data_IF_644970783467
#
_entry.id   IF_644970783467
#
_cell.length_a   1.000
_cell.length_b   1.000
_cell.length_c   1.000
_cell.angle_alpha   90.00
_cell.angle_beta   90.00
_cell.angle_gamma   90.00
#
_symmetry.space_group_name_H-M   'P 1'
#
loop_
_entity.id
_entity.type
_entity.pdbx_description
1 polymer ?
#
# COMPACT_ATOMS: atom_id res chain seq x y z
N UNK A 1 42.33 -49.88 47.34
CA UNK A 1 42.43 -49.89 45.68
C UNK A 1 42.01 -48.51 44.63
N UNK A 2 42.44 -48.81 43.33
CA UNK A 2 42.14 -48.16 42.49
C UNK A 2 42.73 -46.37 43.02
N UNK A 3 43.89 -46.20 42.04
CA UNK A 3 44.24 -44.73 41.46
C UNK A 3 44.09 -44.69 40.20
N UNK A 4 43.48 -43.12 40.62
CA UNK A 4 43.32 -42.20 38.63
C UNK A 4 44.14 -42.02 38.34
N UNK A 5 44.65 -42.94 37.32
CA UNK A 5 44.81 -42.77 35.49
C UNK A 5 44.84 -41.18 35.40
N UNK A 6 45.75 -39.85 35.61
CA UNK A 6 45.61 -38.88 34.76
C UNK A 6 46.16 -39.19 33.33
N UNK A 7 45.12 -39.60 32.23
CA UNK A 7 45.65 -39.22 30.79
C UNK A 7 45.57 -37.88 30.60
N UNK A 8 46.67 -37.60 30.12
CA UNK A 8 46.54 -36.29 29.23
C UNK A 8 46.58 -36.35 27.66
N UNK A 9 45.93 -35.60 27.27
CA UNK A 9 45.50 -35.94 26.26
C UNK A 9 46.58 -35.39 25.16
N UNK A 10 47.63 -36.19 24.54
CA UNK A 10 48.78 -35.65 23.74
C UNK A 10 48.24 -35.38 22.34
N UNK A 11 47.77 -34.04 22.01
CA UNK A 11 46.81 -33.61 20.95
C UNK A 11 48.28 -33.64 19.90
N UNK A 12 48.17 -34.35 18.60
CA UNK A 12 48.77 -34.11 17.60
C UNK A 12 49.29 -32.88 16.99
N UNK A 13 50.26 -32.11 16.81
CA UNK A 13 50.93 -31.20 16.29
C UNK A 13 50.33 -30.72 14.63
N UNK A 14 50.54 -32.62 14.40
CA UNK A 14 49.80 -32.65 13.11
C UNK A 14 47.85 -32.01 12.48
N UNK A 15 47.30 -32.69 13.93
CA UNK A 15 45.96 -32.46 13.95
C UNK A 15 45.72 -30.61 14.25
N UNK A 16 46.71 -29.77 15.09
CA UNK A 16 46.24 -28.82 15.54
C UNK A 16 46.62 -28.36 13.81
N UNK A 17 47.37 -28.25 12.95
CA UNK A 17 47.97 -27.68 11.44
C UNK A 17 46.53 -27.71 10.91
N UNK A 18 46.08 -29.14 10.76
CA UNK A 18 44.75 -29.62 10.08
C UNK A 18 43.78 -29.31 10.35
N UNK A 19 43.56 -28.66 11.72
CA UNK A 19 42.26 -27.69 12.05
C UNK A 19 42.56 -26.29 11.63
N UNK A 20 43.71 -25.73 11.95
CA UNK A 20 44.11 -24.16 11.12
C UNK A 20 43.97 -24.13 9.90
N UNK A 21 44.03 -25.12 9.05
CA UNK A 21 44.22 -25.15 7.85
C UNK A 21 42.60 -25.15 7.27
N UNK A 22 41.93 -25.88 7.65
CA UNK A 22 40.52 -25.77 8.02
C UNK A 22 39.86 -24.89 8.00
N UNK A 23 40.32 -24.06 9.10
CA UNK A 23 39.86 -22.74 9.76
C UNK A 23 40.18 -21.73 7.87
N UNK A 24 40.92 -21.88 7.41
CA UNK A 24 41.54 -20.91 7.03
C UNK A 24 41.01 -20.95 5.25
N UNK A 25 40.38 -22.64 5.07
CA UNK A 25 39.76 -22.96 3.74
C UNK A 25 38.37 -22.55 3.92
N UNK A 26 37.71 -22.72 5.47
CA UNK A 26 36.61 -22.19 5.23
C UNK A 26 36.48 -20.76 4.87
N UNK A 27 36.32 -20.63 3.28
CA UNK A 27 36.16 -19.55 2.74
C UNK A 27 35.00 -18.78 3.25
N UNK A 28 35.67 -17.25 3.64
CA UNK A 28 34.99 -15.86 3.99
C UNK A 28 33.62 -15.99 3.52
N UNK A 29 32.29 -16.31 3.74
CA UNK A 29 31.36 -16.50 3.51
C UNK A 29 30.92 -15.13 2.40
N UNK A 30 30.45 -15.00 1.36
CA UNK A 30 30.43 -14.21 0.81
C UNK A 30 29.28 -12.90 1.46
N UNK A 31 29.77 -11.99 1.90
CA UNK A 31 29.02 -11.03 2.66
C UNK A 31 28.02 -11.08 1.68
N UNK A 32 26.57 -10.64 2.26
CA UNK A 32 25.49 -10.30 1.74
C UNK A 32 25.72 -8.99 1.68
N UNK A 33 25.44 -8.34 0.84
CA UNK A 33 25.50 -6.56 0.59
C UNK A 33 24.24 -6.61 1.10
N UNK A 34 24.42 -5.40 2.28
CA UNK A 34 23.04 -5.32 3.19
C UNK A 34 22.37 -4.36 2.03
N UNK A 35 21.33 -4.59 2.03
CA UNK A 35 20.40 -3.20 0.87
C UNK A 35 20.81 -1.59 1.75
N UNK A 36 20.63 -0.99 0.41
CA UNK A 36 20.52 0.45 0.86
C UNK A 36 19.80 1.42 0.63
N UNK A 37 19.74 2.36 0.84
CA UNK A 37 18.28 3.05 0.55
C UNK A 37 19.25 3.78 -0.85
N UNK A 38 18.12 3.71 -1.88
CA UNK A 38 18.50 4.21 -3.47
C UNK A 38 18.88 2.81 -4.17
N UNK A 39 19.06 1.69 -3.74
CA UNK A 39 19.08 0.20 -4.54
C UNK A 39 17.79 -0.01 -5.09
N UNK A 40 16.52 0.47 -4.48
CA UNK A 40 15.15 0.26 -5.08
C UNK A 40 14.88 1.36 -5.78
N UNK A 41 13.53 0.93 -6.06
CA UNK A 41 12.78 1.98 -7.15
C UNK A 41 11.27 1.41 -6.96
N UNK A 42 10.42 2.41 -6.07
CA UNK A 42 9.64 1.71 -5.84
C UNK A 42 8.16 2.30 -6.97
N UNK A 43 7.65 1.71 -7.99
CA UNK A 43 6.23 2.38 -8.71
C UNK A 43 5.04 1.82 -7.66
N UNK A 44 4.37 2.82 -7.73
CA UNK A 44 2.67 2.43 -6.61
C UNK A 44 1.64 3.45 -7.90
N UNK A 45 0.38 2.70 -7.85
CA UNK A 45 -0.36 3.34 -8.76
C UNK A 45 -1.88 2.66 -8.28
N UNK A 46 -2.94 3.27 -8.34
CA UNK A 46 -4.18 2.96 -7.54
C UNK A 46 -4.68 2.49 -9.25
N UNK A 47 -5.40 1.25 -9.18
CA UNK A 47 -6.15 0.35 -10.74
C UNK A 47 -7.38 0.84 -10.76
N UNK A 48 -8.07 1.63 -9.68
CA UNK A 48 -9.33 2.04 -9.93
C UNK A 48 -9.67 4.21 -10.51
N UNK A 49 -8.68 4.67 -10.59
CA UNK A 49 -8.61 5.96 -11.00
C UNK A 49 -9.60 6.74 -9.68
N UNK A 50 -9.94 7.48 -10.31
CA UNK A 50 -11.18 8.52 -9.02
C UNK A 50 -12.13 7.30 -8.61
N UNK A 51 -12.01 6.90 -7.68
CA UNK A 51 -13.20 5.98 -6.51
C UNK A 51 -14.65 6.83 -6.39
N UNK A 52 -15.72 7.13 -6.64
CA UNK A 52 -16.36 7.53 -6.22
C UNK A 52 -17.33 6.58 -5.21
N UNK A 53 -17.95 7.37 -4.02
CA UNK A 53 -18.51 6.62 -2.73
C UNK A 53 -19.43 7.94 -2.51
N UNK A 54 -20.52 6.84 -2.08
CA UNK A 54 -22.07 7.87 -1.36
C UNK A 54 -21.40 8.67 -0.41
N UNK A 55 -22.44 9.69 -0.36
CA UNK A 55 -21.99 10.70 1.13
C UNK A 55 -22.72 9.83 1.91
N UNK A 56 -23.87 9.31 1.72
CA UNK A 56 -24.73 8.33 3.02
C UNK A 56 -25.07 7.32 1.82
N UNK A 57 -24.90 5.94 2.99
CA UNK A 57 -25.42 4.74 2.64
C UNK A 57 -26.48 4.77 2.92
N UNK A 58 -27.52 4.78 4.02
CA UNK A 58 -28.77 4.91 4.44
C UNK A 58 -30.19 4.22 4.05
N UNK A 59 -30.23 4.44 2.16
CA UNK A 59 -31.07 3.78 1.65
C UNK A 59 -30.28 3.34 0.20
N UNK A 60 -28.84 3.67 -0.02
CA UNK A 60 -28.39 3.08 -1.16
C UNK A 60 -27.29 2.86 -0.82
N UNK A 61 -25.69 2.25 -1.74
CA UNK A 61 -24.91 2.14 -1.52
C UNK A 61 -24.45 1.48 -3.07
N UNK A 62 -23.61 2.73 -4.06
CA UNK A 62 -23.37 2.23 -5.40
C UNK A 62 -22.11 1.64 -5.83
N UNK A 63 -21.55 2.59 -4.18
CA UNK A 63 -20.12 2.17 -3.97
C UNK A 63 -19.35 2.56 -3.10
N UNK A 64 -18.88 1.51 -2.32
CA UNK A 64 -18.29 2.12 -0.69
C UNK A 64 -17.20 2.87 -0.48
N UNK A 65 -16.71 3.48 0.98
CA UNK A 65 -15.85 3.90 0.68
C UNK A 65 -14.64 3.05 0.66
N UNK A 66 -13.78 2.88 -0.66
CA UNK A 66 -13.12 1.88 -1.26
C UNK A 66 -11.86 2.88 -2.24
N UNK A 67 -10.32 1.89 -2.15
CA UNK A 67 -9.55 2.84 -2.83
C UNK A 67 -8.51 1.06 -3.16
N UNK A 68 -7.64 0.52 -3.93
CA UNK A 68 -6.46 -0.20 -3.79
C UNK A 68 -5.38 0.74 -4.04
N UNK A 69 -4.11 0.23 -3.89
CA UNK A 69 -3.01 0.12 -4.03
C UNK A 69 -2.30 -0.63 -4.34
N UNK A 70 -1.68 -0.52 -6.14
CA UNK A 70 -0.75 -1.80 -6.32
C UNK A 70 0.52 -1.03 -6.72
N UNK A 71 1.53 -1.93 -6.20
CA UNK A 71 2.78 -2.04 -6.23
C UNK A 71 4.06 -2.66 -6.55
N UNK A 72 5.12 -2.28 -7.38
CA UNK A 72 5.79 -3.37 -8.04
C UNK A 72 7.24 -2.29 -7.78
N UNK A 73 8.56 -2.96 -6.83
CA UNK A 73 9.18 -2.96 -6.35
C UNK A 73 10.40 -3.26 -7.20
N UNK A 74 11.25 -2.71 -7.66
CA UNK A 74 12.47 -3.11 -8.52
C UNK A 74 13.73 -2.58 -8.15
N UNK A 75 14.83 -3.72 -7.83
CA UNK A 75 16.34 -3.41 -7.91
C UNK A 75 17.09 -3.53 -8.99
N UNK A 76 17.72 -2.01 -8.95
CA UNK A 76 18.65 -1.20 -9.11
C UNK A 76 19.39 -1.95 -9.99
N UNK A 77 19.83 -2.12 -11.31
CA UNK A 77 20.75 -2.54 -11.60
C UNK A 77 22.16 -2.13 -11.45
N UNK A 78 23.24 -2.16 -12.35
CA UNK A 78 24.37 -1.24 -12.50
C UNK A 78 24.69 -1.34 -14.02
N UNK A 79 26.25 -1.50 -14.10
CA UNK A 79 26.91 -1.54 -15.70
C UNK A 79 27.15 -2.90 -15.85
N UNK A 80 26.99 -4.20 -14.98
CA UNK A 80 26.87 -5.64 -15.11
C UNK A 80 25.76 -6.10 -14.72
N UNK A 81 24.89 -5.94 -13.89
CA UNK A 81 23.70 -6.50 -13.68
C UNK A 81 22.41 -5.85 -14.11
N UNK A 82 21.56 -6.59 -14.70
CA UNK A 82 20.24 -6.43 -15.05
C UNK A 82 19.11 -6.02 -13.72
N UNK A 83 18.47 -5.13 -13.89
CA UNK A 83 17.35 -4.29 -13.03
C UNK A 83 16.72 -5.92 -12.69
N UNK A 84 16.00 -6.07 -11.65
CA UNK A 84 15.03 -7.11 -11.07
C UNK A 84 13.85 -6.97 -10.93
N UNK A 85 12.24 -7.31 -10.70
CA UNK A 85 11.51 -7.14 -10.16
C UNK A 85 11.30 -8.19 -8.50
N UNK A 86 11.61 -7.05 -7.94
CA UNK A 86 11.27 -8.01 -6.35
C UNK A 86 10.41 -8.13 -6.21
N UNK A 87 9.91 -9.71 -6.13
CA UNK A 87 8.62 -9.97 -5.85
C UNK A 87 9.10 -10.73 -4.25
N UNK A 88 7.82 -11.43 -3.40
CA UNK A 88 7.50 -11.63 -2.00
C UNK A 88 8.58 -12.23 -1.51
N UNK A 89 9.41 -13.22 -2.08
CA UNK A 89 10.63 -13.97 -1.53
C UNK A 89 11.87 -13.46 -1.90
N UNK A 90 12.21 -12.18 -2.44
CA UNK A 90 13.30 -11.94 -2.43
C UNK A 90 14.18 -10.78 -1.70
N UNK A 91 13.54 -10.41 -0.76
CA UNK A 91 14.02 -9.84 0.41
C UNK A 91 13.66 -9.90 1.87
N UNK A 92 14.37 -11.02 2.32
CA UNK A 92 13.88 -11.72 3.58
C UNK A 92 13.63 -10.42 4.81
N UNK A 93 12.63 -10.74 5.58
CA UNK A 93 12.58 -9.56 6.61
C UNK A 93 12.18 -8.26 6.41
N UNK A 94 12.05 -7.61 5.00
CA UNK A 94 11.90 -6.47 4.34
C UNK A 94 10.13 -6.67 4.49
N UNK A 95 9.39 -5.26 5.05
CA UNK A 95 8.22 -5.28 4.64
C UNK A 95 7.43 -3.87 4.27
N UNK A 96 6.24 -3.75 3.00
CA UNK A 96 5.87 -2.84 2.42
C UNK A 96 4.51 -2.70 3.10
N UNK A 97 4.50 -1.40 3.69
CA UNK A 97 3.55 -0.97 4.12
C UNK A 97 2.49 0.37 3.11
N UNK A 98 1.71 0.50 3.88
CA UNK A 98 1.01 2.09 3.36
C UNK A 98 0.20 2.73 4.62
N UNK A 99 0.12 4.08 4.67
CA UNK A 99 -0.83 4.89 5.42
C UNK A 99 -1.46 5.91 4.07
N UNK A 100 -2.46 6.45 4.97
CA UNK A 100 -2.85 7.71 4.80
C UNK A 100 -2.83 8.95 5.37
N UNK A 101 -1.46 9.77 5.44
CA UNK A 101 -1.62 10.81 6.24
C UNK A 101 -2.28 11.72 6.51
N UNK A 102 -2.62 11.87 7.26
CA UNK A 102 -4.03 13.27 7.30
C UNK A 102 -5.32 12.55 7.15
N UNK A 103 -5.75 11.64 7.23
CA UNK A 103 -6.77 10.93 7.02
C UNK A 103 -6.82 9.41 7.52
N UNK A 104 -7.01 9.29 9.32
CA UNK A 104 -6.22 8.43 9.93
C UNK A 104 -7.54 7.05 10.29
N UNK A 105 -9.01 7.96 9.81
CA UNK A 105 -10.26 7.44 10.41
C UNK A 105 -10.89 7.99 8.94
N UNK A 106 -11.97 6.92 8.97
CA UNK A 106 -13.35 6.97 8.29
C UNK A 106 -14.75 6.88 8.59
N UNK A 107 -14.79 6.23 9.85
CA UNK A 107 -15.68 6.27 10.55
C UNK A 107 -16.29 7.83 11.33
N UNK A 108 -17.50 7.97 10.78
CA UNK A 108 -18.11 9.11 11.52
C UNK A 108 -17.86 10.48 10.62
N UNK A 109 -16.94 10.26 9.57
CA UNK A 109 -17.30 10.86 8.34
C UNK A 109 -17.94 10.64 6.74
N UNK A 110 -18.78 9.28 7.17
CA UNK A 110 -20.15 8.29 6.52
C UNK A 110 -20.49 7.34 7.63
N UNK A 111 -21.88 7.07 6.85
CA UNK A 111 -22.34 6.21 7.45
C UNK A 111 -22.14 4.65 7.31
N UNK A 112 -21.21 4.30 6.60
CA UNK A 112 -21.44 2.95 5.63
C UNK A 112 -21.20 1.92 6.76
N UNK A 113 -20.05 2.12 7.74
CA UNK A 113 -20.61 1.08 8.87
C UNK A 113 -22.05 0.75 9.68
N UNK A 114 -22.32 1.84 9.70
CA UNK A 114 -23.71 1.64 10.00
C UNK A 114 -24.88 0.34 8.93
N UNK A 115 -24.36 0.27 8.19
CA UNK A 115 -25.54 0.10 6.83
C UNK A 115 -24.40 -0.97 6.17
N UNK A 116 -23.33 -1.24 6.34
CA UNK A 116 -22.72 -2.37 5.23
C UNK A 116 -23.23 -3.89 6.28
N UNK A 117 -23.98 -4.12 7.08
CA UNK A 117 -24.82 -5.35 7.31
C UNK A 117 -25.80 -5.58 6.47
N UNK A 118 -26.81 -4.59 6.06
CA UNK A 118 -28.13 -4.38 5.58
C UNK A 118 -27.19 -4.71 3.95
N UNK A 119 -26.49 -3.57 3.68
CA UNK A 119 -26.45 -3.62 2.24
C UNK A 119 -25.36 -4.71 1.71
N UNK A 120 -24.25 -4.92 2.44
CA UNK A 120 -23.34 -5.94 1.89
C UNK A 120 -23.35 -7.11 2.37
N UNK A 121 -24.22 -7.54 3.51
CA UNK A 121 -24.42 -8.67 4.25
C UNK A 121 -23.23 -8.90 5.49
N UNK A 122 -22.34 -8.04 5.44
CA UNK A 122 -20.91 -8.27 6.46
C UNK A 122 -20.95 -6.75 7.49
N UNK A 123 -20.68 -7.29 8.54
CA UNK A 123 -20.74 -6.71 10.09
C UNK A 123 -19.37 -6.39 10.21
N UNK A 124 -18.51 -5.22 9.19
CA UNK A 124 -17.15 -4.38 9.24
C UNK A 124 -17.18 -4.37 10.82
N UNK A 125 -15.88 -4.31 11.25
CA UNK A 125 -15.07 -3.35 12.60
C UNK A 125 -15.07 -2.03 12.14
N UNK A 126 -15.30 -0.83 12.57
CA UNK A 126 -14.77 0.24 12.31
C UNK A 126 -13.66 0.99 11.64
N UNK A 127 -13.51 2.13 10.29
CA UNK A 127 -12.27 1.94 9.34
C UNK A 127 -11.71 0.64 8.90
N UNK A 128 -11.93 -0.55 8.86
CA UNK A 128 -12.03 -1.79 8.30
C UNK A 128 -12.64 -1.39 6.98
N UNK A 129 -12.11 -2.02 5.79
CA UNK A 129 -12.47 -1.96 4.36
C UNK A 129 -13.07 -3.58 4.27
N UNK A 130 -13.60 -3.36 2.95
CA UNK A 130 -14.78 -4.97 2.69
C UNK A 130 -13.19 -6.19 2.74
N UNK A 131 -12.81 -5.98 2.31
CA UNK A 131 -11.23 -6.67 1.94
C UNK A 131 -10.41 -6.79 3.43
N UNK A 132 -10.69 -5.95 4.32
CA UNK A 132 -9.90 -6.54 5.84
C UNK A 132 -8.94 -5.27 5.68
N UNK A 133 -8.48 -4.62 4.91
CA UNK A 133 -7.43 -3.59 4.96
C UNK A 133 -7.89 -2.36 5.99
N UNK A 134 -7.25 -1.56 6.47
CA UNK A 134 -7.38 -0.70 7.20
C UNK A 134 -6.98 0.80 6.61
N UNK A 135 -6.52 2.07 7.10
CA UNK A 135 -6.06 3.16 6.68
C UNK A 135 -4.83 3.45 6.42
N UNK A 136 -4.19 2.12 7.37
CA UNK A 136 -2.73 1.57 7.45
C UNK A 136 -2.33 0.65 7.13
N UNK A 137 -1.64 -0.48 6.96
CA UNK A 137 -1.40 -1.75 6.14
C UNK A 137 -0.33 -1.82 5.66
N UNK A 138 -0.02 -3.52 5.26
CA UNK A 138 0.78 -4.11 4.96
C UNK A 138 0.31 -4.27 3.92
N UNK A 139 1.20 -4.28 2.50
CA UNK A 139 0.32 -4.61 1.36
C UNK A 139 1.02 -6.38 1.10
N UNK A 140 -0.17 -7.27 -0.20
CA UNK A 140 -0.34 -8.62 0.08
C UNK A 140 0.78 -9.25 -0.85
N UNK A 141 1.55 -9.57 -1.25
CA UNK A 141 2.25 -10.14 -1.81
C UNK A 141 1.39 -11.24 -3.64
N UNK A 142 1.51 -10.76 -4.55
CA UNK A 142 0.89 -11.35 -5.64
C UNK A 142 2.12 -11.82 -6.68
N UNK A 143 1.56 -12.54 -7.91
CA UNK A 143 2.62 -13.37 -8.58
C UNK A 143 3.95 -11.82 -9.27
N UNK A 144 3.36 -11.00 -9.46
CA UNK A 144 4.13 -10.01 -10.14
C UNK A 144 4.53 -8.49 -9.34
N UNK A 145 3.88 -8.57 -8.27
CA UNK A 145 4.05 -7.37 -7.21
C UNK A 145 3.19 -7.43 -5.83
N UNK A 146 2.65 -6.38 -5.62
CA UNK A 146 1.90 -6.07 -4.13
C UNK A 146 0.65 -5.43 -4.44
N UNK A 147 -0.32 -6.06 -3.62
CA UNK A 147 -1.14 -4.65 -3.63
C UNK A 147 -2.04 -5.05 -2.31
N UNK A 148 -2.86 -3.97 -2.03
CA UNK A 148 -3.43 -3.28 -0.87
C UNK A 148 -4.88 -3.13 -1.43
N UNK A 149 -6.19 -3.92 -1.24
CA UNK A 149 -7.06 -3.59 -1.86
C UNK A 149 -8.20 -3.18 -0.93
N UNK A 150 -9.28 -2.32 -1.38
CA UNK A 150 -10.45 -2.15 -0.42
C UNK A 150 -9.49 -1.49 1.11
N UNK A 151 -9.18 -0.48 1.04
CA UNK A 151 -8.84 0.57 1.72
C UNK A 151 -9.80 1.65 1.37
N UNK A 152 -10.71 1.50 3.19
CA UNK A 152 -11.87 2.47 3.45
C UNK A 152 -11.58 3.66 3.63
N UNK A 153 -10.94 4.24 2.61
CA UNK A 153 -10.77 6.06 2.74
C UNK A 153 -11.78 6.81 1.99
N UNK A 154 -11.91 7.63 2.78
CA UNK A 154 -12.84 8.92 2.47
C UNK A 154 -12.24 10.17 1.90
N UNK A 155 -13.00 11.05 1.15
CA UNK A 155 -12.09 11.95 0.50
C UNK A 155 -12.41 13.15 1.79
N UNK A 156 -12.46 13.19 2.72
CA UNK A 156 -12.45 13.50 3.88
C UNK A 156 -10.72 14.23 4.95
N UNK A 157 -10.44 14.61 4.98
CA UNK A 157 -9.19 15.15 6.12
C UNK A 157 -9.38 15.00 7.55
N UNK A 158 -8.87 14.31 8.28
CA UNK A 158 -9.09 14.50 10.10
C UNK A 158 -8.74 15.96 10.16
N UNK A 159 -8.41 16.60 9.83
CA UNK A 159 -8.33 18.45 9.79
C UNK A 159 -9.56 19.20 9.48
N UNK A 160 -10.20 18.63 8.23
CA UNK A 160 -11.31 19.08 7.62
C UNK A 160 -12.52 17.87 7.28
N UNK A 161 -13.27 17.44 8.20
CA UNK A 161 -14.04 16.28 7.81
C UNK A 161 -15.36 16.26 6.73
N UNK A 162 -15.07 17.49 6.91
CA UNK A 162 -16.47 18.21 5.75
C UNK A 162 -16.42 18.54 4.66
N UNK A 163 -14.95 18.75 4.57
CA UNK A 163 -14.48 19.14 3.13
C UNK A 163 -13.74 18.13 2.21
N UNK A 164 -14.42 18.34 1.40
CA UNK A 164 -13.76 17.05 0.28
C UNK A 164 -12.37 17.78 -0.51
N UNK A 165 -11.76 16.29 -0.37
CA UNK A 165 -10.03 16.85 -0.99
C UNK A 165 -10.05 15.37 -1.58
N UNK A 166 -10.17 15.24 -2.76
CA UNK A 166 -10.65 13.75 -3.19
C UNK A 166 -8.85 13.80 -4.13
N UNK A 167 -8.00 14.10 -4.12
CA UNK A 167 -7.07 13.80 -4.75
C UNK A 167 -5.77 13.87 -3.62
N UNK A 168 -6.02 12.93 -2.70
CA UNK A 168 -5.34 12.08 -1.34
C UNK A 168 -4.11 11.72 -1.92
N UNK A 169 -2.97 11.83 -1.53
CA UNK A 169 -1.86 10.88 -1.35
C UNK A 169 -1.53 10.02 -0.09
N UNK A 170 -1.23 8.26 -0.93
CA UNK A 170 -0.72 7.57 0.42
C UNK A 170 0.80 8.08 0.59
N UNK A 171 0.94 7.15 2.10
CA UNK A 171 2.71 7.53 2.04
C UNK A 171 2.69 5.31 2.11
N UNK A 172 4.01 4.87 1.05
CA UNK A 172 4.52 3.76 1.18
C UNK A 172 5.81 3.90 1.21
N UNK A 173 6.17 2.66 2.39
CA UNK A 173 7.53 2.20 2.39
C UNK A 173 7.92 0.94 2.58
N UNK A 174 8.98 0.94 1.66
CA UNK A 174 9.88 -0.40 1.97
C UNK A 174 10.73 -0.21 3.14
N UNK A 175 10.91 -1.29 3.80
CA UNK A 175 11.51 -1.09 5.06
C UNK A 175 12.47 -2.95 5.14
N UNK A 176 13.41 -2.73 5.89
CA UNK A 176 14.08 -3.62 6.43
C UNK A 176 13.93 -4.09 7.16
N UNK A 177 14.67 -5.23 7.10
CA UNK A 177 14.40 -5.89 9.11
C UNK A 177 14.49 -5.21 10.10
N UNK A 178 15.84 -4.41 10.45
CA UNK A 178 16.36 -3.64 11.04
C UNK A 178 14.92 -2.01 11.14
N UNK A 179 13.87 -1.99 10.64
CA UNK A 179 13.02 -1.07 10.05
C UNK A 179 13.45 0.46 9.74
N UNK A 180 15.18 -0.12 8.72
CA UNK A 180 15.22 1.40 7.89
C UNK A 180 14.29 1.30 6.58
N UNK A 181 13.82 2.50 6.53
CA UNK A 181 13.01 2.49 4.87
C UNK A 181 14.23 2.46 4.07
N UNK A 182 14.26 2.07 3.02
CA UNK A 182 14.92 1.40 1.72
C UNK A 182 14.48 2.22 0.35
N UNK A 183 13.14 2.54 0.55
CA UNK A 183 12.60 3.35 -0.36
C UNK A 183 11.21 4.22 -0.15
N UNK A 184 10.67 5.29 -0.64
CA UNK A 184 8.99 6.10 -0.23
C UNK A 184 8.88 5.95 -1.63
N UNK A 185 6.94 5.57 -1.83
CA UNK A 185 6.52 7.11 -2.73
C UNK A 185 5.26 7.43 -2.30
N UNK A 186 5.09 8.09 -3.08
CA UNK A 186 3.22 8.99 -2.23
C UNK A 186 2.71 9.04 -4.04
N UNK A 187 1.97 7.87 -4.16
CA UNK A 187 0.94 7.83 -5.23
C UNK A 187 -0.40 8.71 -4.49
N UNK A 188 -1.16 9.07 -5.45
CA UNK A 188 -2.36 9.93 -5.36
C UNK A 188 -3.33 8.53 -4.96
N UNK A 189 -4.36 8.09 -4.05
CA UNK A 189 -5.72 7.29 -3.69
C UNK A 189 -6.78 8.40 -3.40
N UNK A 190 -7.17 8.54 -4.77
CA UNK A 190 -8.37 9.63 -5.03
C UNK A 190 -9.93 9.09 -4.66
N UNK A 191 -10.37 9.57 -3.64
CA UNK A 191 -11.95 9.13 -3.89
C UNK A 191 -12.89 10.16 -3.56
N UNK A 192 -13.92 10.61 -3.96
CA UNK A 192 -14.89 11.32 -4.02
C UNK A 192 -16.09 10.86 -3.69
N UNK A 193 -16.89 12.19 -2.92
CA UNK A 193 -18.52 11.71 -3.23
C UNK A 193 -18.99 12.40 -3.98
N UNK A 194 -18.59 13.10 -5.22
CA UNK A 194 -19.04 13.51 -6.46
C UNK A 194 -19.54 11.91 -7.52
N UNK A 195 -20.49 12.11 -7.43
CA UNK A 195 -21.33 11.30 -8.47
C UNK A 195 -22.40 11.82 -9.64
N UNK A 196 -21.82 13.24 -9.83
CA UNK A 196 -22.36 14.00 -10.28
C UNK A 196 -21.70 14.76 -11.87
N UNK A 197 -21.72 14.25 -13.07
CA UNK A 197 -20.68 14.78 -14.02
C UNK A 197 -20.88 16.33 -14.38
N UNK A 198 -22.18 16.30 -14.36
CA UNK A 198 -22.64 18.02 -14.84
C UNK A 198 -22.46 19.38 -14.89
N UNK A 199 -21.46 19.39 -13.85
CA UNK A 199 -20.99 20.79 -13.37
C UNK A 199 -19.74 20.41 -12.73
N UNK A 200 -18.68 20.88 -13.12
CA UNK A 200 -17.37 21.33 -12.50
C UNK A 200 -17.47 22.13 -11.40
N UNK A 201 -16.86 21.97 -10.11
CA UNK A 201 -16.82 22.65 -9.42
C UNK A 201 -17.45 23.32 -8.60
N UNK A 202 -18.80 22.38 -8.18
CA UNK A 202 -19.57 22.97 -6.71
C UNK A 202 -19.95 22.48 -5.74
N UNK A 203 -19.02 23.19 -4.63
CA UNK A 203 -19.04 22.93 -3.40
C UNK A 203 -19.90 22.17 -2.95
N UNK A 204 -19.42 21.33 -1.53
CA UNK A 204 -20.93 20.85 -0.86
C UNK A 204 -22.11 21.29 -0.84
N UNK A 205 -23.21 20.88 -0.77
CA UNK A 205 -24.15 21.20 -0.84
C UNK A 205 -24.55 20.97 0.17
N UNK A 206 -25.96 21.67 1.22
CA UNK A 206 -26.70 20.98 2.11
C UNK A 206 -27.85 21.77 0.64
N UNK A 207 -28.21 20.19 0.86
CA UNK A 207 -29.68 20.18 0.57
C UNK A 207 -30.25 18.89 0.22
N UNK A 208 -30.78 18.22 0.82
CA UNK A 208 -32.34 17.32 0.99
C UNK A 208 -32.86 18.37 0.01
N UNK A 209 -33.36 18.33 -1.25
CA UNK A 209 -34.33 18.61 -2.17
C UNK A 209 -35.71 17.75 -2.17
N UNK A 210 -36.11 17.57 -0.93
CA UNK A 210 -37.94 17.86 -1.11
C UNK A 210 -37.72 18.86 -2.59
N UNK A 211 -38.41 18.42 -3.65
CA UNK A 211 -39.77 18.79 -4.34
C UNK A 211 -39.42 19.25 -6.08
N UNK A 212 -39.44 17.58 -6.72
CA UNK A 212 -40.45 18.29 -8.09
C UNK A 212 -39.27 18.34 -9.56
N UNK A 213 -40.22 17.96 -10.64
CA UNK A 213 -39.79 17.05 -11.51
C UNK A 213 -39.47 17.85 -12.78
N UNK A 214 -38.51 17.48 -13.77
CA UNK A 214 -37.93 17.65 -14.89
C UNK A 214 -36.96 18.91 -14.85
N UNK A 215 -35.44 18.60 -15.92
CA UNK A 215 -35.75 18.47 -17.18
C UNK A 215 -35.09 17.92 -18.38
N UNK A 216 -35.12 17.52 -19.33
CA UNK A 216 -34.60 17.52 -20.92
C UNK A 216 -33.02 17.81 -20.90
N UNK A 217 -32.18 16.95 -21.21
CA UNK A 217 -30.90 16.57 -21.60
C UNK A 217 -30.64 17.70 -22.56
N UNK A 218 -30.26 19.30 -22.08
CA UNK A 218 -29.08 19.93 -23.24
C UNK A 218 -27.66 19.94 -23.41
N UNK A 219 -27.74 18.99 -25.22
CA UNK A 219 -26.50 18.65 -25.63
C UNK A 219 -25.30 18.84 -25.06
N UNK A 220 -24.25 18.13 -25.16
CA UNK A 220 -23.03 17.91 -24.99
C UNK A 220 -22.37 17.64 -26.75
N UNK A 221 -22.09 18.54 -27.33
CA UNK A 221 -21.63 18.27 -28.61
C UNK A 221 -20.83 19.86 -29.05
N UNK A 222 -19.72 20.04 -28.79
CA UNK A 222 -18.74 21.06 -29.40
C UNK A 222 -17.67 20.64 -29.74
N UNK A 223 -17.30 20.60 -31.17
CA UNK A 223 -15.89 19.47 -31.03
C UNK A 223 -14.78 20.46 -31.48
N UNK A 224 -14.10 19.72 -31.02
CA UNK A 224 -12.07 20.52 -30.55
C UNK A 224 -12.05 20.88 -32.09
N UNK A 225 -10.98 21.78 -32.21
CA UNK A 225 -10.64 22.36 -33.40
C UNK A 225 -9.62 21.95 -34.26
N UNK A 226 -9.70 21.16 -34.65
CA UNK A 226 -8.36 20.53 -36.13
C UNK A 226 -8.05 21.75 -36.53
N UNK A 227 -7.19 22.24 -36.65
CA UNK A 227 -5.86 23.59 -37.50
C UNK A 227 -5.13 22.16 -38.70
N UNK A 228 -5.95 22.98 -39.66
CA UNK A 228 -4.87 22.50 -40.80
C UNK A 228 -4.64 23.52 -41.39
N UNK A 229 -2.78 23.38 -41.79
CA UNK A 229 -2.59 23.94 -42.88
C UNK A 229 -3.30 23.89 -44.32
#
# INVERSE_FOLDING_TARGET
MRGACHVKPDISPILLILLFTLILLVGKAPSSRAWASGDFVLLVNNDLGMHCMNQSHKYLSILPPYNNLQAQIILKGDATRKPRIITGTYITGSELTYSIPGNTYSVGKTDFWTYDQHLFGVDLPDNVGLTGNGLTGSFTPIANGFIATGIPVTPFPDATPTVEHPYQKALIELTDSDGTVLVRSTPVIPVSVEVNCVTSGLRGWPRVSTAIPGPTPAACAAPWPMTTT
#
